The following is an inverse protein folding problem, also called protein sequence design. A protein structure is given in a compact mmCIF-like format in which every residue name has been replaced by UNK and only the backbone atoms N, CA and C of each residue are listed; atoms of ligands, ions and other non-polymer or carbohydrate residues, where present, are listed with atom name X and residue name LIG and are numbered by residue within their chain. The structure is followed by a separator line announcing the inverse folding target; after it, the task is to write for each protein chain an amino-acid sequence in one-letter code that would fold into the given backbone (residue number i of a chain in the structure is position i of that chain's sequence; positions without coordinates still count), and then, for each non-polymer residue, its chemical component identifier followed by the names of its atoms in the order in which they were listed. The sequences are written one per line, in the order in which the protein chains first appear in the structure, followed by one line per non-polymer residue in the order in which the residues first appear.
data_IF_638404779348
#
_entry.id   IF_638404779348
#
_cell.length_a   1.000
_cell.length_b   1.000
_cell.length_c   1.000
_cell.angle_alpha   90.00
_cell.angle_beta   90.00
_cell.angle_gamma   90.00
#
_symmetry.space_group_name_H-M   'P 1'
#
loop_
_entity.id
_entity.type
_entity.pdbx_description
1 polymer ?
#
# COMPACT_ATOMS: atom_id res chain seq x y z
N UNK A 1 -12.62 -0.48 -19.65
CA UNK A 1 -12.29 -1.94 -19.21
C UNK A 1 -12.32 -1.52 -17.34
N UNK A 2 -12.92 -2.14 -16.05
CA UNK A 2 -12.69 -1.74 -14.74
C UNK A 2 -11.49 -1.97 -13.97
N UNK A 3 -10.92 -1.36 -13.23
CA UNK A 3 -9.99 -1.48 -12.62
C UNK A 3 -10.80 -1.26 -11.10
N UNK A 4 -10.29 -1.75 -10.33
CA UNK A 4 -9.95 -2.37 -8.95
C UNK A 4 -8.97 -1.64 -7.82
N UNK A 5 -9.10 -1.09 -7.02
CA UNK A 5 -7.98 -0.63 -5.68
C UNK A 5 -7.82 -1.53 -4.52
N UNK A 6 -6.56 -1.95 -4.48
CA UNK A 6 -6.65 -2.88 -3.14
C UNK A 6 -6.18 -1.72 -1.89
N UNK A 7 -7.34 -1.48 -1.13
CA UNK A 7 -7.41 -0.74 -0.02
C UNK A 7 -7.19 -1.48 1.59
N UNK A 8 -6.69 -0.58 2.63
CA UNK A 8 -6.82 -1.59 3.77
C UNK A 8 -8.24 -1.38 4.49
N UNK A 9 -9.00 -2.44 4.95
CA UNK A 9 -10.37 -2.43 5.16
C UNK A 9 -10.14 -1.97 6.70
N UNK A 10 -10.13 -0.50 7.32
CA UNK A 10 -10.59 -0.73 8.53
C UNK A 10 -11.57 -0.51 9.17
N UNK A 11 -12.36 -1.32 8.70
CA UNK A 11 -13.68 -1.08 9.31
C UNK A 11 -13.63 -2.44 9.76
N UNK A 12 -12.63 -3.60 9.94
CA UNK A 12 -12.44 -4.72 10.24
C UNK A 12 -11.90 -4.81 11.42
N UNK A 13 -12.37 -5.80 12.33
CA UNK A 13 -11.44 -5.59 13.64
C UNK A 13 -9.95 -6.04 13.20
N UNK A 14 -9.90 -6.85 12.20
CA UNK A 14 -8.61 -7.76 11.79
C UNK A 14 -7.45 -6.77 11.57
N UNK A 15 -7.54 -5.48 11.33
CA UNK A 15 -6.11 -4.69 10.90
C UNK A 15 -6.30 -3.23 12.05
N UNK A 16 -5.01 -3.03 12.27
CA UNK A 16 -5.02 -1.98 13.03
C UNK A 16 -5.47 -0.44 11.87
N UNK A 17 -5.98 0.35 12.62
CA UNK A 17 -5.64 1.64 11.96
C UNK A 17 -4.16 2.20 11.59
N UNK A 18 -3.72 1.83 12.75
CA UNK A 18 -1.90 2.40 12.72
C UNK A 18 -1.61 1.15 13.30
N UNK A 19 -0.40 0.16 12.10
CA UNK A 19 0.23 -0.51 12.65
C UNK A 19 1.57 -0.10 13.65
N UNK A 20 1.51 -0.22 14.73
CA UNK A 20 2.11 -0.43 15.46
C UNK A 20 3.60 -1.15 15.22
N UNK A 21 4.38 -0.71 14.27
CA UNK A 21 5.67 -1.78 14.36
C UNK A 21 5.98 -0.81 12.66
N UNK A 22 7.60 -1.18 12.56
CA UNK A 22 8.77 -0.60 11.55
C UNK A 22 9.10 -1.69 10.76
N UNK A 23 9.60 -1.59 9.63
CA UNK A 23 10.37 -2.45 9.09
C UNK A 23 11.51 -2.29 8.86
N UNK A 24 12.83 -3.04 9.43
CA UNK A 24 13.99 -3.07 9.62
C UNK A 24 14.76 -3.83 9.22
N UNK A 25 16.01 -4.07 8.56
CA UNK A 25 16.96 -4.85 8.50
C UNK A 25 17.42 -5.74 10.03
N UNK A 26 17.37 -4.85 10.84
CA UNK A 26 17.98 -5.78 12.22
C UNK A 26 17.10 -5.75 13.18
N UNK A 27 17.30 -7.47 14.02
CA UNK A 27 15.91 -7.33 14.61
C UNK A 27 16.89 -6.54 16.03
N UNK A 28 15.17 -5.42 16.86
CA UNK A 28 16.09 -5.20 17.56
C UNK A 28 15.09 -5.68 19.09
N UNK A 29 15.46 -5.46 20.25
CA UNK A 29 14.77 -6.25 21.39
C UNK A 29 15.03 -4.58 22.58
N UNK A 30 13.71 -4.66 22.75
CA UNK A 30 13.46 -3.49 24.27
C UNK A 30 12.72 -3.74 24.89
N UNK A 31 12.49 -4.45 26.23
CA UNK A 31 11.29 -4.61 27.35
C UNK A 31 10.32 -3.34 27.37
N UNK A 32 11.03 -1.86 26.96
CA UNK A 32 9.86 -0.85 27.34
C UNK A 32 9.03 -0.76 25.75
N UNK A 33 9.19 -1.24 25.30
CA UNK A 33 8.67 -1.19 24.31
C UNK A 33 9.03 -0.14 23.06
N UNK A 34 9.85 0.67 23.26
CA UNK A 34 10.28 1.05 22.28
C UNK A 34 11.19 0.57 20.95
N UNK A 35 11.42 1.23 19.86
CA UNK A 35 12.09 1.02 18.67
C UNK A 35 12.86 1.79 18.34
N UNK A 36 13.88 1.82 17.81
CA UNK A 36 14.56 3.12 17.15
C UNK A 36 13.77 3.50 15.52
N UNK A 37 14.03 4.15 15.38
CA UNK A 37 13.82 4.79 13.67
C UNK A 37 14.99 3.67 13.07
N UNK A 38 14.07 2.89 11.54
CA UNK A 38 14.92 2.30 10.64
C UNK A 38 15.92 3.32 10.53
N UNK A 39 17.05 2.88 10.08
CA UNK A 39 18.42 3.43 9.27
C UNK A 39 17.98 3.42 7.35
N UNK A 40 17.13 2.84 7.05
CA UNK A 40 16.72 2.52 5.75
C UNK A 40 15.41 3.60 5.42
N UNK A 41 15.31 3.82 4.06
CA UNK A 41 13.93 3.93 4.01
C UNK A 41 13.44 3.21 3.12
N UNK A 42 12.08 2.75 4.26
CA UNK A 42 11.57 1.38 3.64
C UNK A 42 10.29 1.70 3.11
N UNK A 43 9.78 1.34 1.64
CA UNK A 43 9.93 0.02 0.89
C UNK A 43 10.99 0.74 -0.31
N UNK A 44 11.65 1.61 -0.12
CA UNK A 44 12.60 2.22 -1.49
C UNK A 44 14.15 1.57 -1.63
N UNK A 45 14.50 0.98 -0.05
CA UNK A 45 15.83 0.51 0.07
C UNK A 45 15.93 -1.25 -0.57
N UNK A 46 14.83 -1.43 -0.43
CA UNK A 46 14.66 -2.85 -1.31
C UNK A 46 15.40 -3.14 -2.76
N UNK A 47 15.59 -1.74 -3.49
CA UNK A 47 15.95 -1.58 -4.67
C UNK A 47 17.87 -2.38 -4.57
N UNK A 48 18.19 -1.76 -3.25
CA UNK A 48 19.67 -1.95 -2.81
C UNK A 48 20.13 -3.50 -3.15
N UNK A 49 20.84 -3.69 -4.14
CA UNK A 49 21.24 -5.02 -4.29
C UNK A 49 21.79 -5.43 -2.85
N UNK A 50 22.03 -4.89 -1.90
CA UNK A 50 22.64 -4.96 -0.39
C UNK A 50 21.26 -5.25 0.87
N UNK A 51 20.19 -4.93 0.32
CA UNK A 51 19.12 -5.17 0.98
C UNK A 51 18.67 -6.68 0.94
N UNK A 52 19.06 -7.23 2.68
CA UNK A 52 18.53 -8.71 2.83
C UNK A 52 17.28 -9.25 2.24
N UNK A 53 17.75 -10.73 2.00
CA UNK A 53 16.41 -11.23 1.51
C UNK A 53 15.42 -11.28 2.64
N UNK A 54 15.60 -10.98 3.60
CA UNK A 54 14.52 -11.18 5.15
C UNK A 54 14.70 -10.26 5.99
N UNK A 55 13.65 -9.93 6.09
CA UNK A 55 13.23 -8.09 6.93
C UNK A 55 12.25 -8.65 8.57
N UNK A 56 12.77 -7.33 9.74
CA UNK A 56 12.15 -7.44 10.63
C UNK A 56 11.21 -7.05 10.57
N UNK A 57 9.46 -7.00 10.88
CA UNK A 57 8.38 -6.12 11.44
C UNK A 57 8.69 -6.45 12.90
N UNK A 58 8.98 -5.26 13.04
CA UNK A 58 9.46 -4.71 14.99
C UNK A 58 8.03 -4.41 15.04
N UNK A 59 7.32 -5.32 15.90
CA UNK A 59 5.80 -4.96 16.75
C UNK A 59 5.89 -4.29 18.07
N UNK A 60 5.36 -3.61 18.52
CA UNK A 60 5.31 -2.97 19.70
C UNK A 60 3.73 -3.19 20.01
N UNK A 61 3.43 -2.90 21.35
CA UNK A 61 2.57 -4.03 22.19
C UNK A 61 1.02 -3.83 21.68
N UNK A 62 0.52 -2.43 21.09
CA UNK A 62 -0.92 -2.38 20.50
C UNK A 62 -0.82 -3.13 18.89
N UNK A 63 -0.03 -4.07 18.86
CA UNK A 63 -0.17 -4.51 17.05
C UNK A 63 -1.24 -5.14 16.78
N UNK A 64 -1.96 -5.92 17.61
CA UNK A 64 -2.99 -6.74 17.83
C UNK A 64 -2.47 -8.09 17.79
N UNK A 65 -3.04 -9.18 16.99
CA UNK A 65 -2.73 -10.29 17.20
C UNK A 65 -2.50 -10.49 15.19
N UNK A 66 -2.25 -9.42 14.73
CA UNK A 66 -2.04 -9.34 13.40
C UNK A 66 -2.65 -10.68 12.58
N UNK A 67 -3.92 -10.88 12.60
CA UNK A 67 -4.72 -11.76 12.00
C UNK A 67 -5.12 -11.34 10.34
N UNK A 68 -4.20 -10.11 10.00
CA UNK A 68 -5.05 -9.96 8.20
C UNK A 68 -3.31 -10.73 7.60
N UNK A 69 -4.35 -11.03 6.36
CA UNK A 69 -3.37 -11.17 4.96
C UNK A 69 -2.51 -10.22 4.24
N UNK A 70 -3.39 -9.06 3.94
CA UNK A 70 -3.18 -8.11 3.75
C UNK A 70 -2.86 -6.25 5.01
N UNK A 71 -1.81 -6.04 4.42
CA UNK A 71 -1.87 -4.38 4.83
C UNK A 71 -1.12 -3.52 4.18
N UNK A 72 -1.55 -2.65 3.71
CA UNK A 72 -0.51 -1.29 3.20
C UNK A 72 -0.14 -0.20 3.88
N UNK A 73 1.62 -0.36 4.00
CA UNK A 73 2.05 0.11 5.16
C UNK A 73 2.89 1.26 4.01
N UNK A 74 2.41 2.46 3.86
CA UNK A 74 3.52 4.06 3.39
C UNK A 74 3.05 3.22 1.54
N UNK A 75 3.74 3.12 0.72
CA UNK A 75 4.36 2.28 -0.67
C UNK A 75 4.69 1.22 -0.48
N UNK A 76 4.71 0.37 0.62
CA UNK A 76 5.17 -0.64 0.48
C UNK A 76 3.44 -2.02 1.02
N UNK A 77 3.44 -3.11 0.84
CA UNK A 77 2.90 -3.93 1.12
C UNK A 77 3.13 -4.70 1.87
N UNK A 78 2.37 -5.36 3.08
CA UNK A 78 2.63 -6.47 4.12
C UNK A 78 1.60 -7.30 3.29
N UNK A 79 2.03 -8.98 3.23
CA UNK A 79 1.02 -9.51 3.00
C UNK A 79 1.32 -11.44 3.13
N UNK A 80 0.86 -12.30 3.49
CA UNK A 80 1.09 -13.38 3.66
C UNK A 80 1.43 -13.99 1.87
N UNK A 81 2.30 -15.16 2.36
CA UNK A 81 3.24 -16.26 1.80
C UNK A 81 1.78 -16.78 0.72
N UNK A 82 0.56 -17.18 1.02
CA UNK A 82 0.02 -17.46 0.10
C UNK A 82 -0.94 -16.42 -0.39
N UNK A 83 -0.87 -15.38 0.08
CA UNK A 83 -1.25 -14.09 -1.08
C UNK A 83 -0.75 -13.44 -2.00
N UNK A 84 0.89 -13.63 -1.31
CA UNK A 84 1.86 -13.00 -2.32
C UNK A 84 1.95 -14.40 -3.60
N UNK A 85 1.63 -15.75 -3.42
CA UNK A 85 1.64 -16.32 -4.41
C UNK A 85 0.22 -15.97 -5.53
N UNK A 86 -0.61 -15.64 -4.92
CA UNK A 86 -1.67 -15.91 -6.21
C UNK A 86 -1.73 -13.99 -6.49
N UNK A 87 -0.91 -13.53 -5.83
CA UNK A 87 -1.09 -12.47 -6.65
C UNK A 87 0.48 -12.27 -7.55
N UNK A 88 0.93 -12.94 -7.61
CA UNK A 88 2.29 -13.59 -8.31
C UNK A 88 1.91 -14.05 -10.22
N UNK A 89 1.01 -14.84 -9.03
CA UNK A 89 0.24 -15.83 -10.23
C UNK A 89 -0.53 -15.09 -11.44
N UNK A 90 -0.64 -13.74 -11.08
CA UNK A 90 -0.87 -12.58 -12.84
C UNK A 90 0.25 -12.19 -13.57
N UNK A 91 -0.34 -11.10 -13.87
CA UNK A 91 0.69 -9.94 -14.79
C UNK A 91 0.92 -8.79 -14.48
N UNK A 92 2.19 -9.26 -13.91
CA UNK A 92 2.22 -7.86 -12.79
C UNK A 92 2.78 -7.58 -13.50
N UNK A 93 3.17 -5.53 -13.14
CA UNK A 93 4.77 -5.22 -12.87
C UNK A 93 5.88 -5.16 -12.58
N UNK A 94 7.00 -5.32 -12.34
CA UNK A 94 8.42 -5.10 -11.95
C UNK A 94 7.43 -4.81 -10.26
N UNK A 95 8.47 -5.76 -9.66
CA UNK A 95 8.31 -5.39 -7.97
C UNK A 95 9.31 -6.19 -7.25
N UNK A 96 9.61 -5.51 -6.12
CA UNK A 96 10.72 -6.23 -5.20
C UNK A 96 9.85 -6.75 -4.07
N UNK A 97 10.29 -8.01 -3.62
CA UNK A 97 9.64 -8.59 -2.49
C UNK A 97 10.99 -8.99 -1.27
N UNK A 98 10.92 -9.05 0.11
CA UNK A 98 11.18 -9.59 0.89
C UNK A 98 10.50 -10.27 2.37
N UNK A 99 11.50 -11.76 2.68
CA UNK A 99 10.60 -11.93 3.48
C UNK A 99 10.00 -11.59 4.96
N UNK A 100 9.40 -11.24 5.41
CA UNK A 100 8.93 -10.54 6.68
C UNK A 100 8.85 -10.63 7.71
N UNK A 101 9.83 -11.26 8.62
CA UNK A 101 9.43 -11.59 10.50
C UNK A 101 8.79 -10.84 11.40
N UNK A 102 7.55 -11.02 11.25
CA UNK A 102 6.72 -10.09 12.60
C UNK A 102 7.46 -10.42 14.03
N UNK A 103 8.07 -9.74 14.33
CA UNK A 103 8.91 -9.70 15.90
C UNK A 103 8.01 -8.69 17.14
N UNK A 104 7.93 -9.59 18.10
CA UNK A 104 7.92 -8.76 19.41
C UNK A 104 9.00 -8.07 19.58
N UNK A 105 8.67 -6.62 19.91
CA UNK A 105 10.06 -6.00 20.05
C UNK A 105 10.48 -5.92 21.67
N UNK A 106 9.53 -6.12 22.27
CA UNK A 106 9.89 -6.93 23.74
C UNK A 106 11.06 -7.53 24.65
N UNK A 107 10.44 -8.98 23.65
CA UNK A 107 11.49 -10.27 24.05
C UNK A 107 12.10 -10.43 22.57
N UNK A 108 11.85 -10.45 21.57
CA UNK A 108 12.15 -10.77 20.26
C UNK A 108 11.37 -12.13 19.96
N UNK A 109 10.26 -12.39 20.17
CA UNK A 109 9.38 -13.50 19.51
C UNK A 109 9.39 -13.42 18.22
N UNK A 110 9.32 -14.30 17.35
CA UNK A 110 8.62 -14.73 16.16
C UNK A 110 7.31 -14.44 16.53
N UNK A 111 6.30 -13.57 16.56
CA UNK A 111 4.78 -13.66 16.30
C UNK A 111 4.69 -14.02 15.36
N UNK A 112 4.90 -14.24 13.50
CA UNK A 112 4.45 -14.16 12.46
C UNK A 112 5.22 -14.75 11.31
N UNK A 113 5.44 -15.63 10.91
CA UNK A 113 6.56 -15.99 10.05
C UNK A 113 6.18 -16.05 8.46
N UNK A 114 4.85 -16.21 8.26
CA UNK A 114 4.57 -16.25 6.66
C UNK A 114 3.91 -14.96 5.98
N UNK A 115 4.24 -13.81 6.15
CA UNK A 115 4.48 -12.61 5.68
C UNK A 115 6.11 -12.06 4.95
N UNK A 116 5.04 -11.62 3.60
CA UNK A 116 6.39 -10.95 2.71
C UNK A 116 5.99 -9.44 2.70
N UNK A 117 7.02 -8.21 2.68
CA UNK A 117 7.12 -7.05 2.77
C UNK A 117 7.01 -6.63 0.82
N UNK A 118 6.34 -6.41 0.24
CA UNK A 118 6.39 -6.00 -1.20
C UNK A 118 6.42 -4.14 -1.95
N UNK A 119 6.63 -4.22 -2.73
CA UNK A 119 6.78 -2.70 -3.45
C UNK A 119 6.77 -3.05 -4.94
N UNK A 120 5.61 -2.23 -5.25
CA UNK A 120 5.37 -2.85 -6.80
C UNK A 120 6.24 -1.14 -7.40
N UNK A 121 7.37 -1.50 -8.50
CA UNK A 121 7.41 -0.66 -8.80
C UNK A 121 6.64 0.58 -9.37
N UNK A 122 6.04 1.82 -10.10
CA UNK A 122 5.45 2.38 -10.13
C UNK A 122 5.94 2.85 -12.22
N UNK A 123 4.83 2.91 -12.47
CA UNK A 123 5.12 3.10 -13.85
C UNK A 123 4.21 4.43 -14.43
N UNK A 124 5.26 5.48 -14.48
CA UNK A 124 4.63 6.72 -14.86
C UNK A 124 3.52 6.65 -16.17
N UNK A 125 3.97 5.81 -17.19
CA UNK A 125 3.51 5.57 -18.98
C UNK A 125 1.56 4.71 -18.95
N UNK A 126 1.40 4.58 -17.29
CA UNK A 126 0.07 3.67 -17.80
C UNK A 126 -0.88 4.73 -17.06
N UNK A 127 -1.07 6.32 -16.64
CA UNK A 127 -2.00 6.67 -16.69
C UNK A 127 -1.92 7.88 -17.96
N UNK A 128 -3.27 7.73 -18.13
CA UNK A 128 -3.59 9.21 -19.17
C UNK A 128 -3.88 10.35 -18.69
N UNK A 129 -3.05 11.26 -18.14
CA UNK A 129 -2.95 12.58 -17.80
C UNK A 129 -4.07 13.32 -18.08
N UNK A 130 -4.21 13.72 -19.42
CA UNK A 130 -4.82 14.30 -20.68
C UNK A 130 -6.62 14.17 -20.48
N UNK A 131 -7.07 12.58 -20.25
CA UNK A 131 -8.01 12.42 -19.88
C UNK A 131 -8.84 12.25 -18.65
N UNK A 132 -7.79 12.25 -17.68
CA UNK A 132 -8.06 12.01 -16.42
C UNK A 132 -8.30 13.34 -15.95
N UNK A 133 -9.54 13.17 -14.84
CA UNK A 133 -9.80 14.10 -14.26
C UNK A 133 -9.05 14.43 -12.69
N UNK A 134 -7.93 15.55 -12.72
CA UNK A 134 -6.91 15.96 -11.51
C UNK A 134 -6.80 16.57 -10.87
N UNK A 135 -6.82 17.03 -9.85
CA UNK A 135 -6.59 18.04 -9.11
C UNK A 135 -5.28 18.46 -8.43
N UNK A 136 -4.59 19.45 -8.79
CA UNK A 136 -3.55 19.85 -8.01
C UNK A 136 -4.21 20.65 -6.67
N UNK A 137 -3.49 19.47 -4.82
CA UNK A 137 -4.22 19.94 -4.18
C UNK A 137 -3.12 20.96 -3.56
N UNK A 138 -3.41 21.65 -2.34
CA UNK A 138 -2.63 22.81 -1.80
C UNK A 138 -0.82 22.29 -1.47
N UNK A 139 -0.76 21.49 -1.30
CA UNK A 139 0.67 20.50 -1.27
C UNK A 139 1.69 20.05 -2.73
N UNK A 140 0.84 20.33 -3.95
CA UNK A 140 1.55 20.20 -5.10
C UNK A 140 1.02 18.48 -5.62
N UNK A 141 0.47 17.71 -4.80
CA UNK A 141 -0.43 16.16 -5.25
C UNK A 141 -1.45 16.42 -6.09
N UNK A 142 -1.46 15.34 -6.64
CA UNK A 142 -2.71 15.28 -7.58
C UNK A 142 -4.08 14.19 -7.24
N UNK A 143 -4.86 14.84 -6.90
CA UNK A 143 -6.05 14.09 -6.57
C UNK A 143 -6.74 13.75 -7.42
N UNK A 144 -7.03 12.39 -7.81
CA UNK A 144 -7.34 11.53 -9.26
C UNK A 144 -8.93 11.53 -8.24
N UNK A 145 -10.12 12.46 -9.16
CA UNK A 145 -11.65 12.19 -9.46
C UNK A 145 -11.78 11.74 -10.14
N UNK A 146 -11.02 11.29 -11.60
CA UNK A 146 -11.36 9.70 -12.59
C UNK A 146 -10.04 9.99 -12.85
N UNK A 147 -10.02 8.49 -13.03
CA UNK A 147 -8.55 7.85 -13.90
C UNK A 147 -9.07 7.49 -14.73
N UNK A 148 -8.11 7.73 -16.05
CA UNK A 148 -8.09 7.46 -17.43
C UNK A 148 -6.73 6.43 -17.43
N UNK A 149 -7.05 5.34 -18.04
CA UNK A 149 -5.84 4.30 -18.07
C UNK A 149 -5.48 4.34 -19.86
N UNK A 150 -3.78 4.44 -19.73
CA UNK A 150 -3.79 4.53 -21.35
C UNK A 150 -3.98 2.56 -21.62
N UNK A 151 -3.32 2.05 -23.22
CA UNK A 151 -3.64 1.26 -23.77
C UNK A 151 -2.34 -0.07 -22.90
N UNK A 152 -1.65 1.12 -22.75
CA UNK A 152 -0.31 0.01 -22.43
C UNK A 152 -0.20 -0.85 -20.40
N UNK A 153 -1.73 -0.52 -20.28
CA UNK A 153 -2.34 -1.20 -18.73
C UNK A 153 -2.44 -2.51 -18.81
N UNK A 154 -3.53 -3.06 -20.31
CA UNK A 154 -3.89 -4.47 -20.91
C UNK A 154 -3.11 -5.07 -20.60
N UNK A 155 -1.39 -4.77 -20.77
CA UNK A 155 -0.52 -5.99 -20.28
C UNK A 155 -0.22 -6.51 -18.73
N UNK A 156 -0.92 -5.48 -18.13
CA UNK A 156 -1.04 -5.95 -16.76
C UNK A 156 -2.23 -6.58 -15.93
N UNK A 157 -2.28 -7.95 -15.35
CA UNK A 157 -3.55 -7.55 -14.19
C UNK A 157 -3.14 -6.97 -13.35
N UNK A 158 -2.02 -7.03 -12.94
CA UNK A 158 -1.24 -5.98 -11.19
C UNK A 158 -0.64 -5.17 -11.49
N UNK A 159 -0.95 -3.81 -10.94
CA UNK A 159 0.19 -2.97 -11.53
C UNK A 159 -0.18 -1.79 -10.19
N UNK A 160 1.20 -0.62 -10.57
CA UNK A 160 0.79 0.65 -9.50
C UNK A 160 1.06 2.11 -9.95
N UNK A 161 0.23 2.68 -10.29
CA UNK A 161 0.32 4.29 -10.61
C UNK A 161 1.71 4.72 -9.87
N UNK A 162 2.03 6.23 -10.19
CA UNK A 162 2.32 7.27 -9.72
C UNK A 162 1.80 8.24 -9.79
N UNK A 163 2.64 9.33 -9.47
CA UNK A 163 2.00 11.15 -9.72
C UNK A 163 0.43 11.43 -8.66
N UNK A 164 -0.31 10.38 -8.42
CA UNK A 164 -1.18 10.68 -7.46
C UNK A 164 -1.35 10.48 -6.54
N UNK A 165 -2.86 10.95 -5.26
CA UNK A 165 -2.23 10.63 -3.71
C UNK A 165 -2.87 8.92 -3.86
N UNK A 166 -3.39 8.12 -5.23
CA UNK A 166 -2.97 6.99 -5.39
C UNK A 166 -2.14 6.16 -5.56
N UNK A 167 -0.84 6.94 -5.65
CA UNK A 167 0.50 6.15 -5.76
C UNK A 167 0.95 5.00 -4.71
N UNK A 168 1.58 4.11 -5.24
CA UNK A 168 1.95 3.04 -4.64
C UNK A 168 0.54 2.38 -4.08
N UNK A 169 -0.87 2.27 -4.41
CA UNK A 169 -1.78 1.29 -4.43
C UNK A 169 -1.49 -0.01 -5.64
N UNK A 170 -2.20 -0.57 -4.85
CA UNK A 170 -2.15 -1.90 -6.19
C UNK A 170 -3.44 -1.83 -7.29
N UNK A 171 -3.69 -1.46 -8.50
CA UNK A 171 -4.12 -1.59 -8.81
C UNK A 171 -4.50 -3.02 -9.13
N UNK A 172 -5.77 -3.72 -9.50
CA UNK A 172 -6.61 -4.52 -10.52
C UNK A 172 -7.05 -4.85 -11.31
N UNK A 173 -6.83 -5.48 -12.74
CA UNK A 173 -7.88 -5.55 -13.70
C UNK A 173 -9.11 -6.29 -13.15
N UNK A 174 -10.35 -6.49 -13.42
CA UNK A 174 -11.34 -7.31 -13.44
C UNK A 174 -11.09 -8.84 -13.26
N UNK A 175 -10.80 -8.92 -14.14
CA UNK A 175 -10.16 -10.69 -13.68
C UNK A 175 -9.76 -10.79 -12.34
N UNK A 176 -8.88 -10.25 -11.81
CA UNK A 176 -7.55 -10.23 -10.98
C UNK A 176 -8.73 -10.12 -9.82
N UNK A 177 -9.28 -9.15 -9.74
CA UNK A 177 -10.13 -8.46 -8.42
C UNK A 177 -11.18 -9.69 -8.15
N UNK A 178 -11.78 -10.39 -9.28
CA UNK A 178 -13.13 -11.40 -9.04
C UNK A 178 -12.75 -12.75 -8.72
N UNK A 179 -11.49 -13.18 -9.02
CA UNK A 179 -10.66 -14.61 -8.93
C UNK A 179 -10.05 -13.89 -7.15
N UNK A 180 -9.70 -12.40 -6.73
CA UNK A 180 -9.67 -12.54 -5.22
C UNK A 180 -10.23 -12.44 -4.03
N UNK A 181 -11.46 -11.89 -5.31
CA UNK A 181 -13.16 -11.97 -4.06
C UNK A 181 -13.55 -12.51 -3.75
N UNK A 182 -13.21 -14.52 -4.79
CA UNK A 182 -13.27 -15.24 -3.87
C UNK A 182 -12.37 -16.32 -3.33
N UNK A 183 -11.41 -15.68 -2.75
CA UNK A 183 -10.52 -16.29 -1.81
C UNK A 183 -10.57 -15.83 -0.34
N UNK A 184 -11.43 -14.67 -0.13
CA UNK A 184 -12.06 -13.91 0.97
C UNK A 184 -10.32 -13.43 1.63
N UNK A 185 -10.16 -13.09 1.16
CA UNK A 185 -8.33 -12.28 1.77
C UNK A 185 -8.40 -11.41 2.85
N UNK A 186 -8.21 -11.56 4.17
CA UNK A 186 -8.80 -10.67 5.58
C UNK A 186 -7.49 -9.58 5.35
N UNK A 187 -8.15 -8.48 5.52
CA UNK A 187 -8.04 -7.08 5.78
C UNK A 187 -8.17 -6.40 4.81
N UNK A 188 -8.42 -6.64 3.64
CA UNK A 188 -8.53 -5.62 2.56
C UNK A 188 -9.57 -5.68 2.03
N UNK A 189 -10.12 -4.43 1.06
CA UNK A 189 -11.31 -4.08 0.54
C UNK A 189 -10.88 -3.95 -0.94
N UNK A 190 -12.18 -4.19 -1.76
CA UNK A 190 -11.36 -3.66 -3.55
C UNK A 190 -12.86 -2.52 -3.52
N UNK A 191 -11.93 -1.78 -4.59
CA UNK A 191 -12.73 -0.38 -4.57
C UNK A 191 -12.84 -0.13 -5.78
N UNK A 192 -13.61 0.35 -6.75
CA UNK A 192 -13.45 0.47 -8.18
C UNK A 192 -12.66 1.79 -8.33
N UNK A 193 -11.70 2.16 -8.89
CA UNK A 193 -10.41 2.82 -9.76
C UNK A 193 -11.89 3.97 -9.15
N UNK A 194 -12.68 4.25 -9.91
CA UNK A 194 -13.60 5.44 -9.85
C UNK A 194 -14.09 6.09 -8.79
N UNK A 195 -14.25 5.27 -7.21
CA UNK A 195 -14.68 5.54 -5.89
C UNK A 195 -13.17 5.47 -5.10
N UNK A 196 -12.43 5.04 -5.67
CA UNK A 196 -10.86 4.79 -4.63
C UNK A 196 -10.59 6.17 -4.00
N UNK A 197 -10.57 7.21 -4.82
CA UNK A 197 -10.44 8.66 -4.33
C UNK A 197 -11.73 9.01 -2.81
N UNK A 198 -12.53 8.77 -3.32
CA UNK A 198 -13.67 8.89 -1.84
C UNK A 198 -13.07 8.23 -0.96
N UNK A 199 -13.17 6.65 -0.97
CA UNK A 199 -12.64 5.75 -0.08
C UNK A 199 -10.83 6.12 0.67
N UNK A 200 -10.35 6.85 -0.02
CA UNK A 200 -8.91 7.27 0.28
C UNK A 200 -9.26 8.70 1.39
N UNK A 201 -10.12 9.51 1.15
CA UNK A 201 -10.46 10.31 1.83
C UNK A 201 -11.36 10.04 2.79
N UNK A 202 -12.49 8.99 3.08
CA UNK A 202 -12.75 8.58 4.16
C UNK A 202 -11.76 8.05 5.29
N UNK A 203 -10.59 7.38 4.80
CA UNK A 203 -9.94 6.08 5.35
C UNK A 203 -8.91 7.19 6.19
N UNK A 204 -8.06 8.03 5.19
CA UNK A 204 -7.02 9.01 5.82
C UNK A 204 -7.34 10.62 6.30
N UNK A 205 -9.05 10.64 6.20
CA UNK A 205 -9.58 12.00 6.41
C UNK A 205 -9.03 13.41 5.93
N UNK A 206 -8.24 12.93 4.94
CA UNK A 206 -7.64 13.81 4.03
C UNK A 206 -8.14 15.42 3.84
N UNK A 207 -9.60 15.43 3.77
CA UNK A 207 -10.67 16.18 3.79
C UNK A 207 -10.20 16.95 2.16
N UNK A 208 -10.77 16.37 0.78
CA UNK A 208 -10.82 17.13 -0.48
C UNK A 208 -11.19 18.54 -0.45
N UNK A 209 -12.45 18.74 0.14
CA UNK A 209 -12.74 20.08 0.43
C UNK A 209 -11.91 21.22 1.02
N UNK A 210 -11.01 21.12 2.14
CA UNK A 210 -9.84 21.94 2.45
C UNK A 210 -8.67 21.42 2.15
N UNK A 211 -8.20 20.66 1.06
CA UNK A 211 -7.22 20.47 0.58
C UNK A 211 -7.00 21.02 -0.89
N UNK A 212 -8.07 21.78 -1.06
CA UNK A 212 -7.84 22.48 -2.47
C UNK A 212 -7.12 23.57 -2.85
N UNK A 213 -5.97 24.12 -3.84
CA UNK A 213 -5.81 25.26 -3.97
C UNK A 213 -6.53 26.27 -4.00
N UNK A 214 -6.25 26.99 -2.41
CA UNK A 214 -7.32 28.38 -2.80
C UNK A 214 -6.85 29.43 -3.84
N UNK A 215 -7.76 29.85 -4.97
CA UNK A 215 -7.42 30.87 -5.89
C UNK A 215 -7.32 31.94 -5.09
N UNK A 216 -6.42 32.42 -5.28
CA UNK A 216 -6.33 34.07 -4.73
C UNK A 216 -6.65 35.20 -5.45
N UNK A 217 -7.96 35.02 -5.09
CA UNK A 217 -9.06 36.63 -5.69
C UNK A 217 -8.02 37.65 -5.68
N UNK A 218 -7.79 38.41 -6.52
CA UNK A 218 -7.19 39.44 -6.67
C UNK A 218 -8.51 40.35 -6.17
N UNK A 219 -8.38 41.03 -4.95
CA UNK A 219 -9.24 42.11 -4.32
C UNK A 219 -9.48 43.33 -5.47
N UNK A 220 -10.80 43.48 -5.45
CA UNK A 220 -10.81 45.02 -6.49
C UNK A 220 -9.88 45.91 -6.45
#
# INVERSE_FOLDING_TARGET
MNYYVLMNDYKSSLIPRYLHAIVDTNKQVNENWDYEGSKHSFPYYMKDPKCPNELFLLCGQNIGALKFNYYKDGHGHIMSDSFLELLTSFRITDFFHRKLLATAINNGEIIRNDMNYMYLTQKDNLLDLEKSELEEDRFGSLMPHKLVFNENVLNYDVFSIDRTLLSGYIFLSEIAAEKLKKERIAGLKLIKSDDAFKEYDIDYGYDIGSSRKRVKRKLP
#
